data_IF_319012557013
#
_entry.id   IF_319012557013
#
_cell.length_a   1.000
_cell.length_b   1.000
_cell.length_c   1.000
_cell.angle_alpha   90.00
_cell.angle_beta   90.00
_cell.angle_gamma   90.00
#
_symmetry.space_group_name_H-M   'P 1'
#
loop_
_entity.id
_entity.type
_entity.pdbx_description
1 polymer ?
#
# COMPACT_ATOMS: atom_id res chain seq x y z
N UNK A 1 30.96 -21.93 -1.44
CA UNK A 1 29.48 -21.53 -0.21
C UNK A 1 29.14 -20.32 -1.63
N UNK A 2 28.29 -20.71 -2.15
CA UNK A 2 27.46 -20.06 -3.32
C UNK A 2 26.34 -18.81 -2.68
N UNK A 3 26.95 -17.96 -2.38
CA UNK A 3 25.78 -16.74 -1.91
C UNK A 3 24.67 -16.84 -2.84
N UNK A 4 23.34 -17.69 -2.19
CA UNK A 4 22.01 -17.06 -3.08
C UNK A 4 22.15 -15.99 -2.67
N UNK A 5 22.02 -14.89 -3.69
CA UNK A 5 21.09 -13.48 -3.80
C UNK A 5 19.81 -14.33 -4.45
N UNK A 6 18.80 -13.79 -3.30
CA UNK A 6 17.64 -13.61 -3.60
C UNK A 6 17.54 -12.53 -4.14
N UNK A 7 16.67 -12.68 -5.32
CA UNK A 7 16.20 -11.61 -6.40
C UNK A 7 14.85 -11.58 -5.56
N UNK A 8 14.36 -10.13 -5.24
CA UNK A 8 13.35 -9.73 -5.45
C UNK A 8 12.73 -9.89 -6.55
N UNK A 9 12.19 -9.57 -7.48
CA UNK A 9 11.49 -9.40 -8.61
C UNK A 9 10.30 -8.85 -8.70
N UNK A 10 10.07 -7.28 -8.90
CA UNK A 10 8.95 -6.13 -8.47
C UNK A 10 8.98 -6.05 -9.96
N UNK A 11 7.28 -5.97 -10.41
CA UNK A 11 6.61 -5.26 -11.44
C UNK A 11 5.36 -4.34 -11.21
N UNK A 12 5.56 -3.45 -11.74
CA UNK A 12 4.42 -2.05 -11.95
C UNK A 12 3.15 -3.18 -12.36
N UNK A 13 2.03 -2.76 -11.66
CA UNK A 13 0.52 -3.24 -12.41
C UNK A 13 -0.30 -2.18 -11.99
N UNK A 14 0.31 -0.90 -12.45
CA UNK A 14 -0.56 0.42 -12.68
C UNK A 14 -1.45 0.02 -13.59
N UNK A 15 -1.02 -0.60 -14.90
CA UNK A 15 -2.59 -0.92 -15.78
C UNK A 15 -3.61 -1.18 -15.72
N UNK A 16 -3.27 -2.38 -14.60
CA UNK A 16 -4.53 -3.40 -14.40
C UNK A 16 -5.28 -3.19 -13.04
N UNK A 17 -4.78 -1.59 -12.75
CA UNK A 17 -5.66 -0.92 -11.52
C UNK A 17 -5.69 0.90 -11.85
N UNK A 18 -5.89 0.82 -13.12
CA UNK A 18 -6.12 2.04 -13.70
C UNK A 18 -7.00 3.09 -13.45
N UNK A 19 -7.93 2.89 -12.62
CA UNK A 19 -8.84 3.36 -12.09
C UNK A 19 -8.59 3.65 -10.49
N UNK A 20 -7.75 3.29 -9.92
CA UNK A 20 -7.35 3.47 -8.48
C UNK A 20 -5.58 3.91 -8.32
N UNK A 21 -5.28 4.41 -9.90
CA UNK A 21 -3.42 4.53 -9.63
C UNK A 21 -3.19 5.70 -10.62
N UNK A 22 -2.24 6.64 -10.16
CA UNK A 22 -1.70 7.54 -11.35
C UNK A 22 -2.19 9.02 -10.91
N UNK A 23 -2.89 9.25 -9.89
CA UNK A 23 -3.88 10.26 -9.43
C UNK A 23 -4.16 10.87 -7.43
N UNK A 24 -4.66 11.68 -7.56
CA UNK A 24 -5.56 11.88 -6.16
C UNK A 24 -6.53 11.38 -6.29
N UNK A 25 -6.99 10.91 -5.04
CA UNK A 25 -7.99 9.99 -4.33
C UNK A 25 -7.95 10.21 -2.92
N UNK A 26 -9.59 10.31 -2.51
CA UNK A 26 -10.40 10.24 -1.75
C UNK A 26 -10.40 8.76 -0.91
N UNK A 27 -9.88 8.42 0.47
CA UNK A 27 -9.96 7.38 1.21
C UNK A 27 -11.62 7.42 1.04
N UNK A 28 -12.15 6.06 1.27
CA UNK A 28 -13.56 5.49 1.48
C UNK A 28 -14.30 5.00 2.65
N UNK A 29 -12.97 4.75 3.71
CA UNK A 29 -12.90 4.11 5.24
C UNK A 29 -12.11 5.24 6.09
N UNK A 30 -12.23 5.22 6.89
CA UNK A 30 -11.03 5.81 8.17
C UNK A 30 -9.96 4.49 8.24
N UNK A 31 -9.24 5.34 7.83
CA UNK A 31 -7.46 4.68 7.95
C UNK A 31 -6.89 5.10 8.61
N UNK A 32 -5.93 4.32 9.00
CA UNK A 32 -4.32 4.89 9.64
C UNK A 32 -2.78 4.77 9.25
N UNK A 33 -2.13 5.67 9.88
CA UNK A 33 -0.91 5.63 9.14
C UNK A 33 0.00 4.73 10.09
N UNK A 34 0.70 3.93 10.27
CA UNK A 34 1.84 3.53 11.07
C UNK A 34 2.91 3.29 10.74
N UNK A 35 3.87 3.47 11.50
CA UNK A 35 5.50 2.79 11.19
C UNK A 35 5.87 1.64 12.03
N UNK A 36 6.59 1.11 11.07
CA UNK A 36 6.92 0.08 10.94
C UNK A 36 7.80 -0.63 11.83
N UNK A 37 7.60 -1.10 12.50
CA UNK A 37 8.96 -1.16 13.79
C UNK A 37 10.48 -2.02 13.32
N UNK A 38 10.11 -3.33 12.46
CA UNK A 38 11.28 -4.22 11.61
C UNK A 38 10.74 -3.94 10.35
N UNK A 39 11.98 -3.90 9.75
CA UNK A 39 12.28 -3.83 7.89
C UNK A 39 12.10 -5.28 7.34
N UNK A 40 11.27 -6.39 7.21
CA UNK A 40 11.15 -6.93 5.91
C UNK A 40 9.91 -6.81 5.13
N UNK A 41 10.68 -6.57 3.98
CA UNK A 41 10.22 -6.78 2.34
C UNK A 41 9.28 -5.53 2.31
N UNK A 42 9.17 -4.31 2.80
CA UNK A 42 8.81 -3.12 2.20
C UNK A 42 9.01 -2.49 1.31
N UNK A 43 8.29 -1.48 1.13
CA UNK A 43 9.17 -0.22 -0.03
C UNK A 43 9.44 0.96 0.77
N UNK A 44 7.86 1.37 1.53
CA UNK A 44 8.20 2.25 2.83
C UNK A 44 8.28 2.08 4.49
N UNK A 45 8.55 2.50 5.11
CA UNK A 45 8.68 2.25 6.73
C UNK A 45 7.05 2.60 7.37
N UNK A 46 6.22 3.01 6.39
CA UNK A 46 4.41 3.52 6.85
C UNK A 46 3.51 2.69 6.35
N UNK A 47 2.69 1.67 6.84
CA UNK A 47 1.78 1.32 6.61
C UNK A 47 0.92 2.16 6.16
N UNK A 48 -0.28 2.33 5.96
CA UNK A 48 -1.75 2.95 5.34
C UNK A 48 -2.63 1.37 5.42
N UNK A 49 -3.23 1.58 6.55
CA UNK A 49 -3.68 0.72 6.89
C UNK A 49 -5.32 0.57 7.82
N UNK A 50 -6.62 -0.03 7.74
CA UNK A 50 -7.76 0.29 8.16
C UNK A 50 -7.83 0.44 9.49
N UNK A 51 -8.59 1.21 9.60
CA UNK A 51 -8.59 1.33 11.40
C UNK A 51 -9.69 -0.03 11.69
N UNK A 52 -10.55 -0.64 10.88
CA UNK A 52 -11.03 -1.69 11.65
C UNK A 52 -10.84 -2.64 11.58
N UNK A 53 -9.81 -3.02 10.69
CA UNK A 53 -8.30 -4.12 11.20
C UNK A 53 -8.32 -4.34 12.44
N UNK A 54 -8.28 -5.88 13.34
CA UNK A 54 -7.77 -5.90 14.38
C UNK A 54 -6.05 -6.12 14.01
N UNK A 55 -5.24 -5.18 14.91
CA UNK A 55 -3.60 -6.59 15.08
C UNK A 55 -2.40 -5.64 14.00
N UNK A 56 -2.97 -4.49 13.85
CA UNK A 56 -1.68 -3.36 12.91
C UNK A 56 -0.64 -3.48 14.41
N UNK A 57 0.53 -4.13 14.01
CA UNK A 57 2.17 -3.73 14.53
C UNK A 57 2.90 -2.29 14.24
N UNK A 58 3.37 -1.44 15.16
CA UNK A 58 3.98 -0.28 14.81
C UNK A 58 3.50 0.84 16.11
N UNK A 59 4.50 1.80 15.38
CA UNK A 59 4.04 3.18 16.05
C UNK A 59 2.71 3.95 15.16
N UNK A 60 1.79 4.13 15.87
CA UNK A 60 1.02 4.78 14.95
C UNK A 60 1.50 6.17 14.58
N UNK A 61 1.23 7.06 13.59
CA UNK A 61 1.32 8.39 13.27
C UNK A 61 0.71 9.27 12.97
N UNK A 62 -0.89 8.72 12.36
CA UNK A 62 -1.93 9.74 12.21
C UNK A 62 -2.92 8.80 12.16
N UNK A 63 -4.23 8.85 12.40
CA UNK A 63 -5.94 8.67 11.98
C UNK A 63 -6.21 9.40 11.13
N UNK A 64 -6.29 8.72 9.86
CA UNK A 64 -6.97 9.54 8.95
C UNK A 64 -8.13 8.97 8.76
N UNK A 65 -9.73 10.64 8.54
CA UNK A 65 -10.82 10.00 8.66
C UNK A 65 -10.85 9.71 6.69
N UNK A 66 -12.06 9.01 6.22
CA UNK A 66 -13.24 8.92 5.49
C UNK A 66 -12.68 10.35 4.76
N UNK A 67 -12.97 10.31 3.18
CA UNK A 67 -12.60 11.37 2.68
C UNK A 67 -11.50 12.42 2.51
N UNK A 68 -10.25 11.90 3.60
CA UNK A 68 -8.83 12.27 3.41
C UNK A 68 -8.61 11.97 1.92
N UNK A 69 -7.22 12.91 1.27
CA UNK A 69 -6.44 12.84 -0.02
C UNK A 69 -5.76 12.30 0.16
N UNK A 70 -5.19 11.71 -0.41
CA UNK A 70 -4.02 10.76 -0.97
C UNK A 70 -4.05 10.76 -2.47
N UNK A 71 -2.27 10.60 -2.55
CA UNK A 71 -1.92 10.39 -4.22
C UNK A 71 -1.64 8.65 -4.30
N UNK A 72 -2.00 8.19 -5.13
CA UNK A 72 -1.73 6.47 -5.45
C UNK A 72 -0.66 6.74 -6.44
N UNK A 73 0.77 6.32 -6.31
CA UNK A 73 1.34 6.10 -7.61
C UNK A 73 1.52 5.47 -8.42
N UNK A 74 1.54 3.92 -7.90
CA UNK A 74 1.36 2.70 -8.06
C UNK A 74 1.47 1.62 -7.38
N UNK A 75 0.96 0.38 -7.85
CA UNK A 75 0.52 -0.78 -7.30
C UNK A 75 2.02 -1.88 -7.83
N UNK A 76 2.70 -2.21 -7.23
CA UNK A 76 3.90 -3.24 -7.41
C UNK A 76 3.99 -3.83 -6.87
N UNK A 77 3.78 -5.50 -7.85
CA UNK A 77 3.81 -7.12 -7.62
C UNK A 77 5.22 -7.12 -7.21
N UNK A 78 5.46 -7.77 -5.39
CA UNK A 78 6.81 -8.16 -5.31
C UNK A 78 6.37 -10.14 -5.32
N UNK A 79 7.61 -10.69 -5.93
CA UNK A 79 7.72 -11.99 -5.80
C UNK A 79 9.48 -12.41 -5.28
N UNK A 80 8.97 -13.19 -4.05
CA UNK A 80 9.91 -13.46 -3.41
C UNK A 80 9.81 -14.62 -2.70
N UNK A 81 10.59 -15.77 -3.00
CA UNK A 81 10.35 -17.13 -2.81
C UNK A 81 9.19 -17.81 -2.92
N UNK A 82 8.54 -18.42 -2.49
CA UNK A 82 7.06 -18.54 -2.19
C UNK A 82 5.74 -17.43 -2.79
N UNK A 83 6.05 -16.10 -1.85
CA UNK A 83 5.50 -14.97 -1.76
C UNK A 83 5.27 -14.74 -3.67
N UNK A 84 3.96 -14.37 -3.65
CA UNK A 84 3.61 -13.48 -4.83
C UNK A 84 2.48 -12.60 -4.26
N UNK A 85 2.96 -11.28 -3.80
CA UNK A 85 2.49 -9.82 -3.22
C UNK A 85 1.98 -8.82 -4.20
N UNK A 86 1.21 -8.38 -3.76
CA UNK A 86 0.65 -6.99 -4.48
C UNK A 86 0.19 -5.87 -3.33
N UNK A 87 1.53 -4.53 -3.75
CA UNK A 87 0.90 -3.51 -2.95
C UNK A 87 0.53 -2.19 -3.51
N UNK A 88 -0.23 -1.50 -2.88
CA UNK A 88 0.03 0.09 -3.39
C UNK A 88 0.62 0.64 -2.49
N UNK A 89 1.55 2.09 -3.36
CA UNK A 89 2.85 2.98 -3.05
C UNK A 89 1.74 3.87 -3.09
N UNK A 90 2.15 5.05 -2.11
CA UNK A 90 1.58 6.56 -2.53
C UNK A 90 1.95 7.33 -1.48
N UNK A 91 1.17 8.44 -1.12
CA UNK A 91 1.89 9.87 -0.50
C UNK A 91 0.43 10.69 0.32
N UNK A 92 0.46 10.94 0.87
CA UNK A 92 -0.22 11.87 2.03
C UNK A 92 0.32 13.43 2.30
N UNK A 93 -0.30 14.41 2.41
CA UNK A 93 0.52 15.58 3.02
C UNK A 93 -0.63 15.55 4.32
N UNK A 94 0.53 15.28 5.42
CA UNK A 94 0.04 15.23 7.02
C UNK A 94 0.83 16.21 8.10
N UNK A 95 0.34 17.24 8.07
CA UNK A 95 1.02 18.32 9.69
C UNK A 95 2.18 18.69 9.20
N UNK A 96 1.95 19.55 7.15
CA UNK A 96 2.94 19.43 6.57
C UNK A 96 4.40 19.26 5.98
N UNK A 97 4.08 17.23 6.56
CA UNK A 97 5.22 16.41 5.95
C UNK A 97 4.58 15.68 4.97
N UNK A 98 5.10 15.50 3.69
CA UNK A 98 4.97 14.39 2.78
C UNK A 98 5.21 12.82 3.27
N UNK A 99 4.38 12.29 3.73
CA UNK A 99 4.27 11.03 4.13
C UNK A 99 4.21 9.89 3.26
N UNK A 100 4.95 8.73 2.74
CA UNK A 100 4.73 8.26 1.49
C UNK A 100 4.75 6.74 2.51
N UNK A 101 3.89 6.14 1.79
CA UNK A 101 3.29 4.83 2.58
C UNK A 101 3.09 3.99 1.55
N UNK A 102 2.78 2.61 2.04
CA UNK A 102 2.46 1.27 1.32
C UNK A 102 0.98 0.93 1.56
N UNK A 103 0.05 0.12 0.47
CA UNK A 103 -1.10 -0.56 1.21
C UNK A 103 -0.98 -1.99 1.15
N UNK A 104 -1.01 -2.79 1.88
CA UNK A 104 -1.36 -4.11 1.26
C UNK A 104 -2.68 -4.51 0.55
N UNK A 105 -2.37 -5.04 -0.41
CA UNK A 105 -3.52 -5.77 -1.07
C UNK A 105 -3.95 -7.19 -1.20
N UNK A 106 -2.95 -8.06 -1.29
CA UNK A 106 -2.92 -9.53 -0.88
C UNK A 106 -1.27 -10.02 -1.36
N UNK A 107 -1.32 -11.51 -1.25
CA UNK A 107 -0.36 -12.24 -1.53
C UNK A 107 -1.10 -13.69 -1.72
N UNK A 108 -0.33 -14.47 -2.53
CA UNK A 108 -0.21 -15.71 -3.24
C UNK A 108 -1.67 -16.22 -3.87
N UNK A 109 -1.98 -17.27 -4.25
CA UNK A 109 -1.52 -17.89 -5.86
C UNK A 109 -2.39 -17.86 -6.70
N UNK A 110 -3.13 -17.30 -7.30
CA UNK A 110 -3.85 -16.58 -8.00
C UNK A 110 -4.10 -15.67 -9.27
N UNK A 111 -3.14 -15.43 -9.85
CA UNK A 111 -3.09 -14.46 -10.89
C UNK A 111 -3.09 -12.90 -10.50
N UNK A 112 -3.05 -12.32 -11.36
CA UNK A 112 -3.96 -10.80 -10.55
C UNK A 112 -5.36 -10.65 -10.41
N UNK A 113 -5.77 -10.37 -9.18
CA UNK A 113 -7.46 -10.60 -8.87
C UNK A 113 -7.33 -9.08 -8.13
N UNK A 114 -8.03 -7.84 -9.25
CA UNK A 114 -8.19 -7.00 -8.86
C UNK A 114 -8.89 -7.10 -7.71
N UNK A 115 -8.42 -6.21 -6.56
CA UNK A 115 -9.24 -6.04 -5.45
C UNK A 115 -10.07 -5.01 -5.14
N UNK A 116 -11.51 -5.26 -5.12
CA UNK A 116 -12.92 -4.63 -5.04
C UNK A 116 -12.81 -3.81 -3.80
N UNK A 117 -12.38 -3.81 -3.18
CA UNK A 117 -12.14 -2.96 -1.84
C UNK A 117 -10.80 -2.57 -1.70
N UNK A 118 -10.64 -1.61 -2.29
CA UNK A 118 -9.50 -0.93 -2.39
C UNK A 118 -10.11 0.74 -1.33
N UNK A 119 -9.44 0.96 -0.58
CA UNK A 119 -10.05 2.19 1.21
C UNK A 119 -9.79 3.27 0.26
N UNK A 120 -9.70 3.45 -1.40
CA UNK A 120 -10.03 4.84 -1.95
C UNK A 120 -10.11 5.12 -3.38
N UNK A 121 -11.18 6.18 -3.24
CA UNK A 121 -11.38 6.01 -5.19
C UNK A 121 -11.78 7.25 -5.39
N UNK A 122 -11.95 7.72 -6.86
CA UNK A 122 -11.49 9.08 -7.30
C UNK A 122 -12.73 9.65 -7.07
N UNK A 123 -12.42 11.10 -6.42
CA UNK A 123 -13.23 11.71 -5.34
C UNK A 123 -14.42 12.13 -6.56
N UNK A 124 -15.68 12.29 -6.10
CA UNK A 124 -17.03 12.57 -7.03
C UNK A 124 -16.93 14.09 -7.11
N UNK A 125 -16.46 14.44 -8.18
CA UNK A 125 -16.40 16.07 -8.57
C UNK A 125 -17.86 16.58 -8.63
#
# INVERSE_FOLDING_TARGET
>A
MDQFSMQINTQSLSSHYSNYVGGEFELTEDMALYEKSEGNFSFYNVSLVRQSDCCHQGRLIANLSEGTKITVDDVLRYTFFTNDCNEAIGKINFDDKLIKFEFFINCNYEGLKISKSLPWGKSKA
#
